data_IF_203138499008
#
_entry.id   IF_203138499008
#
_cell.length_a   1.000
_cell.length_b   1.000
_cell.length_c   1.000
_cell.angle_alpha   90.00
_cell.angle_beta   90.00
_cell.angle_gamma   90.00
#
_symmetry.space_group_name_H-M   'P 1'
#
loop_
_entity.id
_entity.type
_entity.pdbx_description
1 polymer ?
#
# COMPACT_ATOMS: atom_id res chain seq x y z
N UNK A 1 -2.53 12.37 -33.42
CA UNK A 1 -3.57 12.54 -32.54
C UNK A 1 -3.19 13.17 -30.80
N UNK A 2 -3.92 13.82 -30.77
CA UNK A 2 -3.49 14.85 -29.46
C UNK A 2 -4.08 13.82 -28.11
N UNK A 3 -3.01 13.62 -27.48
CA UNK A 3 -3.99 13.05 -25.61
C UNK A 3 -4.51 13.86 -25.14
N UNK A 4 -5.35 12.99 -24.50
CA UNK A 4 -6.43 14.33 -23.58
C UNK A 4 -5.80 14.60 -22.66
N UNK A 5 -6.15 15.71 -21.74
CA UNK A 5 -5.85 16.90 -20.84
C UNK A 5 -5.42 16.06 -19.41
N UNK A 6 -6.54 14.91 -18.97
CA UNK A 6 -6.08 14.03 -18.44
C UNK A 6 -5.10 13.25 -18.18
N UNK A 7 -4.80 12.42 -19.37
CA UNK A 7 -3.00 11.58 -19.52
C UNK A 7 -2.36 12.70 -19.60
N UNK A 8 -2.04 13.88 -20.01
CA UNK A 8 -0.87 14.70 -20.07
C UNK A 8 -0.46 15.14 -18.61
N UNK A 9 -1.44 14.96 -17.63
CA UNK A 9 -1.19 15.32 -16.01
C UNK A 9 -0.84 14.19 -15.51
N UNK A 10 -0.30 12.86 -15.96
CA UNK A 10 -0.07 11.72 -15.48
C UNK A 10 1.40 11.49 -15.63
N UNK A 11 2.44 11.23 -14.63
CA UNK A 11 3.47 11.37 -14.22
C UNK A 11 3.98 9.38 -14.72
N UNK A 12 4.93 9.52 -15.63
CA UNK A 12 5.31 7.97 -15.16
C UNK A 12 6.53 7.53 -13.54
N UNK A 13 6.00 6.08 -13.63
CA UNK A 13 6.13 5.43 -12.41
C UNK A 13 7.90 5.69 -12.16
N UNK A 14 8.22 6.74 -11.39
CA UNK A 14 10.01 6.62 -11.07
C UNK A 14 10.19 5.39 -10.22
N UNK A 15 9.12 4.52 -9.26
CA UNK A 15 9.57 3.22 -9.19
C UNK A 15 9.98 1.91 -9.83
N UNK A 16 9.04 1.88 -10.93
CA UNK A 16 9.70 0.88 -12.28
C UNK A 16 10.74 1.31 -12.71
N UNK A 17 11.27 2.95 -12.92
CA UNK A 17 12.09 3.11 -13.64
C UNK A 17 13.60 2.27 -13.22
N UNK A 18 13.85 2.35 -11.65
CA UNK A 18 14.90 2.04 -10.97
C UNK A 18 14.71 0.63 -11.41
N UNK A 19 14.15 0.06 -10.80
CA UNK A 19 13.71 -1.55 -11.08
C UNK A 19 14.11 -2.21 -12.20
N UNK A 20 13.34 -1.59 -13.26
CA UNK A 20 13.86 -1.89 -15.07
C UNK A 20 15.74 -1.76 -14.90
N UNK A 21 15.98 -0.51 -14.41
CA UNK A 21 17.42 -0.84 -14.93
C UNK A 21 17.77 -1.54 -14.00
N UNK A 22 18.02 -1.75 -12.78
CA UNK A 22 18.52 -2.89 -11.74
C UNK A 22 18.12 -4.07 -12.05
N UNK A 23 16.82 -4.81 -13.36
CA UNK A 23 16.63 -6.09 -13.88
C UNK A 23 17.90 -6.03 -14.64
N UNK A 24 17.90 -5.13 -15.53
CA UNK A 24 18.95 -5.11 -16.85
C UNK A 24 20.10 -5.21 -16.68
N UNK A 25 20.76 -4.63 -15.47
CA UNK A 25 21.82 -5.03 -15.04
C UNK A 25 21.98 -6.82 -14.58
N UNK A 26 21.50 -6.79 -13.64
CA UNK A 26 21.16 -8.87 -13.78
C UNK A 26 20.96 -9.51 -14.78
N UNK A 27 19.82 -9.05 -15.75
CA UNK A 27 20.33 -9.66 -16.94
C UNK A 27 21.47 -9.65 -17.80
N UNK A 28 22.19 -8.74 -17.64
CA UNK A 28 23.78 -8.90 -17.81
C UNK A 28 25.04 -9.58 -17.18
N UNK A 29 24.34 -10.08 -16.49
CA UNK A 29 25.45 -10.95 -15.24
C UNK A 29 26.21 -10.07 -13.92
N UNK A 30 25.44 -9.09 -13.55
CA UNK A 30 26.00 -7.96 -12.49
C UNK A 30 24.77 -8.38 -11.55
N UNK A 31 26.03 -8.72 -10.31
CA UNK A 31 25.08 -9.37 -8.90
C UNK A 31 24.91 -8.06 -8.45
N UNK A 32 23.19 -8.27 -8.70
CA UNK A 32 22.92 -6.44 -8.29
C UNK A 32 21.69 -7.12 -6.81
N UNK A 33 22.08 -6.35 -6.20
CA UNK A 33 21.08 -6.48 -4.80
C UNK A 33 20.22 -5.46 -4.73
N UNK A 34 18.79 -5.77 -4.59
CA UNK A 34 17.78 -5.35 -4.69
C UNK A 34 16.90 -4.83 -3.47
N UNK A 35 16.80 -3.70 -3.26
CA UNK A 35 15.52 -3.61 -2.14
C UNK A 35 14.36 -2.61 -2.53
N UNK A 36 14.18 -3.03 -3.81
CA UNK A 36 13.24 -1.73 -4.47
C UNK A 36 11.76 -2.50 -4.08
N UNK A 37 12.15 -4.14 -4.18
CA UNK A 37 10.55 -4.71 -4.34
C UNK A 37 9.08 -4.34 -3.67
N UNK A 38 8.12 -4.25 -4.18
CA UNK A 38 6.78 -3.54 -3.47
C UNK A 38 6.14 -5.40 -3.02
N UNK A 39 6.64 -6.36 -3.26
CA UNK A 39 5.99 -7.70 -2.48
C UNK A 39 6.66 -8.20 -2.10
N UNK A 40 6.14 -9.57 -1.53
CA UNK A 40 6.63 -10.54 -0.43
C UNK A 40 7.74 -11.20 -1.48
N UNK A 41 8.72 -11.86 -1.02
CA UNK A 41 9.98 -12.69 -1.58
C UNK A 41 8.75 -14.10 -1.22
N UNK A 42 8.21 -14.31 -0.30
CA UNK A 42 7.41 -15.95 -0.38
C UNK A 42 6.59 -16.28 -1.62
N UNK A 43 6.71 -17.46 -1.84
CA UNK A 43 5.42 -17.91 -2.82
C UNK A 43 4.22 -17.77 -2.11
N UNK A 44 3.19 -17.85 -3.25
CA UNK A 44 2.03 -17.72 -2.51
C UNK A 44 1.66 -19.37 -1.76
N UNK A 45 1.16 -19.34 -0.95
CA UNK A 45 0.71 -20.38 0.48
C UNK A 45 0.30 -21.91 -0.61
N UNK A 46 0.64 -22.96 -0.18
CA UNK A 46 0.18 -24.24 -1.64
C UNK A 46 -1.15 -23.74 -1.16
N UNK A 47 -2.11 -23.92 0.10
CA UNK A 47 -3.39 -24.62 -0.30
C UNK A 47 -3.56 -23.42 -0.96
N UNK A 48 -3.53 -22.42 -1.54
CA UNK A 48 -4.10 -21.29 -2.11
C UNK A 48 -4.08 -21.48 -3.43
N UNK A 49 -2.77 -21.83 -3.79
CA UNK A 49 -1.92 -22.07 -5.06
C UNK A 49 -3.00 -23.69 -5.62
N UNK A 50 -3.31 -24.29 -4.81
CA UNK A 50 -3.57 -25.63 -4.92
C UNK A 50 -5.01 -25.36 -5.27
N UNK A 51 -6.22 -24.36 -4.78
CA UNK A 51 -7.50 -23.83 -4.85
C UNK A 51 -7.33 -23.13 -6.21
N UNK A 52 -6.52 -22.77 -6.25
CA UNK A 52 -6.51 -22.37 -8.00
C UNK A 52 -6.50 -22.84 -9.01
N UNK A 53 -5.44 -23.99 -8.53
CA UNK A 53 -5.61 -25.12 -9.53
C UNK A 53 -6.93 -26.12 -10.19
N UNK A 54 -7.43 -25.94 -8.57
CA UNK A 54 -8.57 -27.26 -8.71
C UNK A 54 -9.40 -26.16 -9.50
N UNK A 55 -9.59 -24.88 -9.34
CA UNK A 55 -10.34 -23.96 -10.24
C UNK A 55 -10.47 -24.39 -11.53
N UNK A 56 -9.26 -24.03 -11.88
CA UNK A 56 -9.07 -24.57 -13.62
C UNK A 56 -9.69 -26.33 -13.73
N UNK A 57 -8.92 -26.97 -12.96
CA UNK A 57 -9.10 -28.15 -13.34
C UNK A 57 -11.07 -28.41 -13.48
N UNK A 58 -12.14 -27.90 -12.40
CA UNK A 58 -13.25 -27.61 -12.32
C UNK A 58 -14.01 -26.65 -13.59
N UNK A 59 -13.05 -26.29 -14.19
CA UNK A 59 -13.58 -25.51 -14.97
C UNK A 59 -14.48 -24.25 -15.10
N UNK A 60 -13.89 -23.24 -13.46
CA UNK A 60 -14.22 -22.45 -13.11
C UNK A 60 -13.45 -20.98 -13.80
N UNK A 61 -13.90 -21.12 -15.01
CA UNK A 61 -13.23 -20.17 -16.44
C UNK A 61 -13.88 -19.15 -16.60
N UNK A 62 -15.24 -19.27 -16.81
CA UNK A 62 -16.49 -17.85 -17.21
C UNK A 62 -16.45 -17.02 -16.40
N UNK A 63 -17.54 -15.93 -16.76
CA UNK A 63 -17.52 -14.91 -16.11
C UNK A 63 -18.55 -14.93 -14.66
N UNK A 64 -17.66 -14.77 -13.93
CA UNK A 64 -18.73 -14.32 -12.69
C UNK A 64 -19.43 -12.74 -12.69
N UNK A 65 -20.34 -12.76 -11.32
CA UNK A 65 -20.51 -11.30 -11.44
C UNK A 65 -19.35 -10.35 -11.01
N UNK A 66 -19.82 -9.38 -11.41
CA UNK A 66 -18.31 -8.02 -11.61
C UNK A 66 -17.91 -7.84 -10.29
N UNK A 67 -18.99 -7.63 -9.17
CA UNK A 67 -18.41 -7.49 -7.50
C UNK A 67 -17.88 -8.61 -7.28
N UNK A 68 -17.86 -9.94 -7.57
CA UNK A 68 -17.10 -11.09 -7.11
C UNK A 68 -18.16 -12.06 -6.68
N UNK A 69 -17.40 -13.19 -6.69
CA UNK A 69 -18.50 -14.48 -6.03
C UNK A 69 -18.95 -14.22 -5.32
N UNK A 70 -20.06 -14.63 -4.97
CA UNK A 70 -20.89 -14.69 -3.37
C UNK A 70 -20.23 -15.28 -2.21
N UNK A 71 -19.70 -16.16 -2.27
CA UNK A 71 -18.92 -16.74 -1.10
C UNK A 71 -17.62 -16.33 -0.87
N UNK A 72 -16.96 -15.61 -1.90
CA UNK A 72 -16.09 -14.43 -1.59
C UNK A 72 -16.09 -13.76 -1.24
N UNK A 73 -17.40 -12.39 -1.06
CA UNK A 73 -18.31 -11.48 -0.61
C UNK A 73 -18.23 -12.15 0.91
N UNK A 74 -18.77 -13.01 1.07
CA UNK A 74 -19.17 -13.59 2.39
C UNK A 74 -17.99 -13.22 3.59
N UNK A 75 -16.89 -14.21 2.34
CA UNK A 75 -15.86 -14.87 3.77
C UNK A 75 -15.10 -13.17 4.30
N UNK A 76 -14.85 -12.26 2.85
CA UNK A 76 -14.65 -10.65 2.83
C UNK A 76 -15.56 -10.20 4.39
N UNK A 77 -16.76 -10.79 4.24
CA UNK A 77 -17.92 -9.77 5.83
C UNK A 77 -17.02 -10.51 6.64
N UNK A 78 -16.82 -11.94 6.57
CA UNK A 78 -16.68 -12.74 8.08
C UNK A 78 -15.21 -12.31 8.70
N UNK A 79 -14.53 -12.22 7.76
CA UNK A 79 -13.07 -11.08 7.61
C UNK A 79 -13.03 -9.97 8.59
N UNK A 80 -14.08 -8.99 7.98
CA UNK A 80 -14.20 -7.55 8.50
C UNK A 80 -14.64 -8.04 10.17
N UNK A 81 -15.81 -8.38 9.85
CA UNK A 81 -16.48 -8.60 11.07
C UNK A 81 -15.39 -9.14 12.79
N UNK A 82 -14.65 -10.47 11.91
CA UNK A 82 -13.67 -11.01 13.17
C UNK A 82 -12.79 -10.30 13.32
N UNK A 83 -11.65 -9.61 12.17
CA UNK A 83 -10.61 -9.02 12.35
C UNK A 83 -10.48 -7.67 13.17
N UNK A 84 -11.63 -6.91 11.98
CA UNK A 84 -11.91 -5.30 12.23
C UNK A 84 -13.19 -4.57 13.16
N UNK A 85 -13.55 -5.43 13.45
CA UNK A 85 -15.01 -5.40 14.36
C UNK A 85 -15.99 -4.11 13.69
N UNK A 86 -15.90 -4.81 12.13
CA UNK A 86 -16.63 -3.78 10.94
C UNK A 86 -18.13 -4.97 10.34
N UNK A 87 -18.89 -4.31 10.81
CA UNK A 87 -20.37 -4.94 10.05
C UNK A 87 -20.85 -4.48 8.91
N UNK A 88 -20.62 -5.56 7.67
CA UNK A 88 -20.88 -5.02 6.38
C UNK A 88 -21.91 -5.64 5.58
N UNK A 89 -23.04 -5.25 5.22
CA UNK A 89 -24.04 -6.23 4.62
C UNK A 89 -22.66 -6.61 2.86
N UNK A 90 -22.81 -7.67 2.53
CA UNK A 90 -22.56 -8.00 1.06
C UNK A 90 -22.41 -7.12 -0.30
N UNK A 91 -23.85 -5.75 -0.15
CA UNK A 91 -24.04 -5.19 -1.14
C UNK A 91 -23.11 -3.80 -0.86
N UNK A 92 -22.48 -4.08 0.34
CA UNK A 92 -21.20 -2.66 0.92
C UNK A 92 -19.78 -3.46 0.15
N UNK A 93 -19.68 -4.26 -0.99
CA UNK A 93 -18.30 -5.26 -0.98
C UNK A 93 -18.72 -5.28 -2.23
N UNK A 94 -17.23 -4.51 -2.91
CA UNK A 94 -16.48 -5.16 -4.13
C UNK A 94 -15.32 -5.39 -4.51
N UNK A 95 -15.80 -6.54 -4.89
CA UNK A 95 -14.25 -7.23 -5.47
C UNK A 95 -13.64 -6.42 -6.76
N UNK A 96 -12.09 -6.43 -6.47
CA UNK A 96 -11.58 -5.74 -7.58
C UNK A 96 -10.30 -6.20 -8.54
N UNK A 97 -9.70 -5.95 -9.49
CA UNK A 97 -8.60 -6.58 -9.67
C UNK A 97 -7.35 -5.96 -9.18
N UNK A 98 -7.25 -6.05 -7.64
CA UNK A 98 -5.95 -5.89 -6.93
C UNK A 98 -6.78 -4.74 -6.32
N UNK A 99 -6.43 -4.09 -4.92
CA UNK A 99 -6.59 -2.80 -4.21
C UNK A 99 -6.20 -1.84 -4.91
N UNK A 100 -5.08 -1.62 -5.57
CA UNK A 100 -4.85 -0.21 -6.50
C UNK A 100 -6.36 -0.15 -7.65
N UNK A 101 -6.75 -1.14 -7.92
CA UNK A 101 -8.30 -1.44 -8.84
C UNK A 101 -9.03 -0.63 -7.87
N UNK A 102 -9.37 -1.04 -6.65
CA UNK A 102 -10.64 -0.80 -5.77
C UNK A 102 -10.06 1.04 -5.50
N UNK A 103 -8.95 1.11 -5.24
CA UNK A 103 -8.64 2.76 -4.75
C UNK A 103 -9.03 3.65 -6.29
N UNK A 104 -8.73 3.13 -7.50
CA UNK A 104 -8.96 4.34 -8.55
C UNK A 104 -10.45 3.90 -8.98
N UNK A 105 -11.07 3.24 -8.63
CA UNK A 105 -12.86 3.32 -8.83
C UNK A 105 -13.43 3.93 -7.54
N UNK A 106 -13.08 4.02 -6.89
CA UNK A 106 -13.22 4.65 -5.17
C UNK A 106 -13.56 6.09 -5.64
N UNK A 107 -11.65 6.67 -6.41
CA UNK A 107 -11.42 8.02 -7.11
C UNK A 107 -12.68 8.37 -8.11
N UNK A 108 -12.55 7.10 -9.17
CA UNK A 108 -13.39 7.49 -9.83
C UNK A 108 -15.02 7.78 -9.94
N UNK A 109 -15.38 7.12 -8.85
CA UNK A 109 -17.00 7.33 -8.31
C UNK A 109 -16.91 8.44 -7.75
N UNK A 110 -15.97 9.24 -6.86
CA UNK A 110 -16.72 10.53 -5.53
C UNK A 110 -15.78 11.51 -6.20
N UNK A 111 -15.07 11.53 -7.03
CA UNK A 111 -14.13 12.83 -7.11
C UNK A 111 -14.95 13.60 -8.54
N UNK A 112 -15.05 14.89 -8.65
CA UNK A 112 -15.45 15.82 -9.45
C UNK A 112 -14.03 16.51 -10.15
N UNK A 113 -14.44 17.57 -10.89
CA UNK A 113 -13.37 18.68 -11.42
C UNK A 113 -13.64 19.48 -9.85
N UNK A 114 -12.66 20.25 -9.22
CA UNK A 114 -12.18 21.24 -8.55
C UNK A 114 -12.39 20.32 -7.08
N UNK A 115 -13.07 19.00 -7.05
CA UNK A 115 -12.89 18.62 -5.88
C UNK A 115 -11.10 18.29 -5.29
N UNK A 116 -11.07 18.48 -3.89
CA UNK A 116 -9.60 18.40 -2.96
C UNK A 116 -9.82 16.92 -1.87
N UNK A 117 -8.67 16.20 -2.57
CA UNK A 117 -7.87 15.20 -1.85
C UNK A 117 -6.76 15.24 -1.01
N UNK A 118 -6.98 15.48 0.50
CA UNK A 118 -5.73 15.49 1.18
C UNK A 118 -5.16 13.94 1.07
N UNK A 119 -4.16 14.51 1.42
CA UNK A 119 -2.74 12.78 0.91
C UNK A 119 -1.59 13.36 1.92
N UNK A 120 -1.62 12.74 3.41
CA UNK A 120 -0.32 12.52 4.20
C UNK A 120 0.88 12.11 3.18
N UNK A 121 1.79 13.06 3.36
CA UNK A 121 3.11 12.43 2.80
C UNK A 121 4.27 12.11 4.26
N UNK A 122 4.79 10.85 3.91
CA UNK A 122 4.96 10.30 3.05
C UNK A 122 4.06 9.28 2.31
N UNK A 123 3.51 9.31 1.02
CA UNK A 123 2.56 9.12 0.08
C UNK A 123 2.87 7.41 -0.83
N UNK A 124 2.01 6.44 -0.75
CA UNK A 124 2.23 5.89 -2.02
C UNK A 124 1.92 6.23 -3.19
N UNK A 125 2.93 6.28 -4.04
CA UNK A 125 3.27 7.10 -5.41
C UNK A 125 1.89 7.15 -6.39
N UNK A 126 1.02 6.31 -6.25
CA UNK A 126 -0.18 6.29 -6.65
C UNK A 126 -1.61 6.69 -6.58
N UNK A 127 -1.19 7.50 -4.85
CA UNK A 127 -2.57 8.04 -4.98
C UNK A 127 -2.76 9.55 -5.32
N UNK A 128 -2.01 9.99 -5.72
CA UNK A 128 -1.89 11.89 -6.49
C UNK A 128 -2.13 11.49 -8.05
N UNK A 129 -2.00 10.43 -8.59
CA UNK A 129 -1.99 10.19 -9.83
C UNK A 129 -3.57 9.45 -10.39
N UNK A 130 -4.26 8.69 -9.04
CA UNK A 130 -5.56 8.52 -9.18
C UNK A 130 -6.51 9.41 -8.84
N UNK A 131 -6.17 10.61 -7.83
CA UNK A 131 -6.83 11.28 -7.67
C UNK A 131 -6.71 12.72 -8.77
N UNK A 132 -5.99 12.51 -9.29
CA UNK A 132 -5.74 13.40 -11.26
C UNK A 132 -6.76 12.96 -11.82
N UNK A 133 -6.77 11.35 -11.92
CA UNK A 133 -7.32 10.75 -13.16
C UNK A 133 -9.02 10.85 -12.42
N UNK A 134 -9.31 11.00 -11.21
CA UNK A 134 -10.56 11.47 -10.91
C UNK A 134 -11.29 12.58 -11.20
N UNK A 135 -10.25 13.12 -11.90
CA UNK A 135 -10.38 15.13 -11.78
C UNK A 135 -10.43 16.29 -10.72
N UNK A 136 -9.93 15.06 -9.35
CA UNK A 136 -9.52 16.41 -8.31
C UNK A 136 -8.71 16.74 -8.32
N UNK A 137 -7.82 17.24 -7.17
CA UNK A 137 -6.76 17.73 -7.09
C UNK A 137 -6.15 17.16 -5.72
N UNK A 138 -5.26 16.85 -5.82
CA UNK A 138 -4.45 16.00 -4.72
C UNK A 138 -3.81 17.22 -3.54
N UNK A 139 -4.19 17.37 -2.16
CA UNK A 139 -3.53 18.32 -1.42
C UNK A 139 -2.61 17.59 -0.54
N UNK A 140 -1.30 17.92 -0.73
CA UNK A 140 -0.75 17.03 0.09
C UNK A 140 0.14 17.84 1.59
N UNK A 141 -0.69 16.86 2.55
CA UNK A 141 0.23 17.15 3.48
C UNK A 141 1.07 16.43 4.11
N UNK A 142 2.11 17.72 4.75
CA UNK A 142 3.78 17.30 5.31
C UNK A 142 3.79 16.90 6.70
N UNK A 143 4.08 15.81 7.68
CA UNK A 143 3.70 15.70 8.53
C UNK A 143 5.33 16.42 9.31
N UNK A 144 5.38 16.18 10.15
CA UNK A 144 6.59 16.45 10.94
C UNK A 144 7.06 15.07 11.31
N UNK A 145 8.55 15.24 11.40
CA UNK A 145 9.33 13.61 11.51
C UNK A 145 8.96 13.44 12.93
N UNK A 146 8.96 14.78 14.04
CA UNK A 146 8.91 14.72 15.35
C UNK A 146 7.66 13.65 15.48
N UNK A 147 6.52 13.35 14.78
CA UNK A 147 5.28 12.94 14.60
C UNK A 147 5.06 11.74 14.11
N UNK A 148 6.19 10.98 14.19
CA UNK A 148 6.53 9.94 13.43
C UNK A 148 6.21 9.62 11.56
N UNK A 149 5.97 10.48 11.10
CA UNK A 149 5.70 10.77 9.50
C UNK A 149 4.41 10.81 9.49
N UNK A 150 3.79 10.76 10.64
CA UNK A 150 1.93 10.58 10.48
C UNK A 150 1.31 12.23 10.84
N UNK A 151 0.40 12.16 10.00
CA UNK A 151 -0.65 13.40 9.83
C UNK A 151 -0.89 13.65 11.20
N UNK A 152 -0.96 14.87 11.95
CA UNK A 152 -1.80 15.40 13.16
C UNK A 152 -2.81 15.97 12.46
N UNK A 153 -3.90 16.10 13.68
CA UNK A 153 -4.99 16.32 14.07
C UNK A 153 -5.26 18.10 13.37
N UNK A 154 -4.17 18.71 14.42
CA UNK A 154 -4.54 20.64 13.66
C UNK A 154 -3.38 20.64 12.22
N UNK A 155 -2.88 19.70 11.74
CA UNK A 155 -2.22 19.17 10.43
C UNK A 155 -4.15 19.56 9.04
N UNK A 156 -4.45 18.33 9.55
CA UNK A 156 -5.45 18.09 8.99
C UNK A 156 -6.82 18.70 8.95
N UNK A 157 -6.72 19.75 10.48
CA UNK A 157 -8.06 20.72 10.17
C UNK A 157 -7.29 22.08 9.48
N UNK A 158 -6.47 22.41 9.57
CA UNK A 158 -5.60 23.47 8.67
C UNK A 158 -6.16 22.94 7.08
N UNK A 159 -5.81 21.82 6.56
CA UNK A 159 -5.89 21.50 5.00
C UNK A 159 -7.26 21.28 4.39
N UNK A 160 -8.32 21.11 5.73
CA UNK A 160 -10.02 20.48 5.39
C UNK A 160 -10.48 22.09 4.88
N UNK A 161 -11.36 21.86 4.33
CA UNK A 161 -11.94 22.95 3.70
C UNK A 161 -13.46 22.48 2.95
N UNK A 162 -13.92 23.61 2.52
CA UNK A 162 -15.48 23.21 1.31
C UNK A 162 -15.29 22.28 0.07
N UNK A 163 -13.86 21.81 -0.15
CA UNK A 163 -13.97 21.53 -1.80
C UNK A 163 -13.18 19.77 -1.16
N UNK A 164 -12.85 19.82 -0.23
CA UNK A 164 -12.37 18.55 0.06
C UNK A 164 -13.05 17.62 -0.10
N UNK A 165 -13.16 16.68 -0.55
CA UNK A 165 -14.04 15.45 -1.08
C UNK A 165 -13.72 14.29 -0.56
N UNK A 166 -12.04 14.09 0.17
CA UNK A 166 -11.87 12.40 0.66
C UNK A 166 -10.42 12.93 1.71
N UNK A 167 -10.04 12.42 2.66
CA UNK A 167 -8.71 12.20 3.02
C UNK A 167 -8.49 11.05 3.51
N UNK A 168 -7.19 10.49 3.00
CA UNK A 168 -6.34 9.13 2.45
C UNK A 168 -5.75 8.89 3.91
N UNK A 169 -5.82 7.36 4.41
CA UNK A 169 -5.42 7.09 5.46
C UNK A 169 -4.06 6.05 5.42
N UNK A 170 -2.98 5.71 5.38
CA UNK A 170 -3.04 4.06 4.72
C UNK A 170 -2.04 3.73 6.02
N UNK A 171 -2.23 2.56 6.61
CA UNK A 171 -2.06 2.18 7.99
C UNK A 171 -1.89 1.05 7.64
N UNK A 172 -0.77 -0.03 7.87
CA UNK A 172 0.35 0.74 7.82
C UNK A 172 0.67 1.03 6.67
N UNK A 173 1.61 1.97 6.55
CA UNK A 173 2.10 2.94 5.29
C UNK A 173 3.24 2.58 4.74
N UNK A 174 2.83 2.41 3.09
CA UNK A 174 3.81 2.48 2.10
C UNK A 174 4.52 3.99 1.69
N UNK A 175 5.81 4.49 2.17
CA UNK A 175 6.75 3.64 2.11
C UNK A 175 7.40 3.49 3.79
N UNK A 176 6.55 3.86 4.58
CA UNK A 176 7.39 4.20 6.06
C UNK A 176 7.14 3.33 6.86
N UNK A 177 6.62 2.24 6.62
CA UNK A 177 5.83 1.20 7.47
C UNK A 177 5.52 1.49 9.02
N UNK A 178 5.18 2.89 9.15
CA UNK A 178 4.68 3.57 10.28
C UNK A 178 3.01 3.31 10.35
N UNK A 179 2.75 2.86 11.87
CA UNK A 179 1.03 2.32 12.16
C UNK A 179 1.05 3.30 13.30
N UNK A 180 -0.28 3.93 12.36
CA UNK A 180 -1.31 4.81 13.45
C UNK A 180 -2.14 4.04 14.76
N UNK A 181 -1.79 4.29 15.86
CA UNK A 181 -2.64 4.09 16.65
C UNK A 181 -4.26 4.71 17.03
N UNK A 182 -4.60 3.40 17.93
CA UNK A 182 -5.85 4.16 17.73
C UNK A 182 -6.29 5.30 18.11
N UNK A 183 -5.84 6.04 19.28
CA UNK A 183 -6.35 7.46 19.62
C UNK A 183 -5.83 8.34 18.94
N UNK A 184 -4.70 8.18 17.71
CA UNK A 184 -4.54 8.87 16.75
C UNK A 184 -5.46 9.03 15.48
N UNK A 185 -5.62 8.31 15.22
CA UNK A 185 -6.95 7.69 14.61
C UNK A 185 -8.10 8.28 14.94
N UNK A 186 -8.68 8.31 16.71
CA UNK A 186 -9.80 8.73 16.78
C UNK A 186 -9.96 10.09 16.79
N UNK A 187 -8.76 10.95 16.90
CA UNK A 187 -8.36 12.02 16.91
C UNK A 187 -8.59 13.15 15.56
N UNK A 188 -8.15 12.13 14.53
CA UNK A 188 -8.23 12.41 13.40
C UNK A 188 -9.99 12.14 12.90
N UNK A 189 -10.58 11.56 13.26
CA UNK A 189 -11.79 10.90 13.18
C UNK A 189 -12.67 12.13 13.34
N UNK A 190 -12.07 12.85 14.40
CA UNK A 190 -13.41 13.97 14.69
C UNK A 190 -13.08 15.29 14.36
N UNK A 191 -11.83 15.61 14.00
CA UNK A 191 -11.71 16.42 12.66
C UNK A 191 -12.23 16.34 11.62
N UNK A 192 -11.99 15.34 11.36
CA UNK A 192 -13.27 14.55 9.64
C UNK A 192 -14.61 14.78 9.61
N UNK A 193 -15.49 14.28 11.19
CA UNK A 193 -16.65 14.53 11.80
C UNK A 193 -17.00 16.17 11.77
N UNK A 194 -16.07 17.32 11.64
CA UNK A 194 -16.49 18.69 11.48
C UNK A 194 -16.86 19.21 9.69
N UNK A 195 -16.56 17.79 9.14
CA UNK A 195 -16.42 18.25 7.72
C UNK A 195 -17.58 17.50 6.86
N UNK A 196 -17.72 17.71 5.44
CA UNK A 196 -18.28 16.66 4.63
C UNK A 196 -17.37 15.38 4.21
N UNK A 197 -16.23 15.43 4.51
CA UNK A 197 -15.20 15.05 3.65
C UNK A 197 -15.29 12.96 3.69
N UNK A 198 -15.06 12.33 2.43
CA UNK A 198 -15.26 10.76 2.79
C UNK A 198 -13.41 10.62 3.44
N UNK A 199 -13.27 9.04 4.07
CA UNK A 199 -11.95 8.65 4.20
C UNK A 199 -11.95 7.38 3.15
N UNK A 200 -10.78 7.45 2.94
CA UNK A 200 -10.11 6.21 2.06
C UNK A 200 -9.32 5.56 3.04
N UNK A 201 -9.35 4.48 4.13
CA UNK A 201 -8.22 3.67 4.50
C UNK A 201 -8.12 2.58 3.58
N UNK A 202 -6.56 2.82 3.12
CA UNK A 202 -5.54 1.82 2.93
C UNK A 202 -5.09 0.97 3.62
N UNK A 203 -5.78 -0.47 3.86
CA UNK A 203 -5.56 -0.92 4.87
C UNK A 203 -4.72 -2.77 4.70
N UNK A 204 -4.39 -2.39 3.47
CA UNK A 204 -3.47 -3.32 2.75
C UNK A 204 -2.49 -4.18 3.15
N UNK A 205 -1.64 -4.04 4.54
CA UNK A 205 -0.69 -4.49 5.29
C UNK A 205 -1.28 -4.82 6.40
N UNK A 206 -2.57 -4.42 7.08
CA UNK A 206 -2.75 -4.84 7.95
C UNK A 206 -2.63 -5.94 9.52
N UNK A 207 -2.59 -7.20 8.43
CA UNK A 207 -1.76 -8.47 9.20
C UNK A 207 -0.06 -8.45 9.13
N UNK A 208 0.35 -7.12 8.38
CA UNK A 208 1.89 -7.21 8.73
C UNK A 208 2.61 -6.12 9.44
N UNK A 209 2.12 -6.68 10.74
CA UNK A 209 2.45 -5.29 11.49
C UNK A 209 2.90 -6.19 13.13
N UNK A 210 4.22 -5.50 13.82
CA UNK A 210 5.27 -6.00 14.44
C UNK A 210 4.70 -5.46 15.80
N UNK A 211 6.07 -5.99 16.65
CA UNK A 211 6.35 -6.14 18.32
C UNK A 211 5.17 -5.92 19.25
N UNK A 212 3.40 -7.08 18.81
CA UNK A 212 2.69 -7.31 19.44
C UNK A 212 1.63 -5.85 19.04
N UNK A 213 1.87 -5.28 18.40
CA UNK A 213 0.81 -4.06 17.90
C UNK A 213 -0.22 -4.76 17.26
N UNK A 214 -1.55 -3.97 17.09
CA UNK A 214 -2.57 -4.19 16.62
C UNK A 214 -2.94 -3.49 15.57
N UNK A 215 -3.42 -3.70 14.43
CA UNK A 215 -4.25 -2.83 13.35
C UNK A 215 -5.70 -2.54 13.66
N UNK A 216 -5.58 -1.32 14.01
CA UNK A 216 -7.26 -0.10 14.05
C UNK A 216 -7.70 0.03 12.90
N UNK A 217 -8.95 0.07 12.38
CA UNK A 217 -9.56 0.58 11.46
C UNK A 217 -10.30 1.48 11.52
N UNK A 218 -9.57 2.80 11.57
CA UNK A 218 -10.78 3.82 11.74
C UNK A 218 -11.97 4.22 11.36
N UNK A 219 -12.46 3.20 10.32
CA UNK A 219 -14.14 2.52 9.99
C UNK A 219 -14.86 2.61 11.85
N UNK A 220 -14.13 1.65 12.69
CA UNK A 220 -14.62 1.16 14.03
C UNK A 220 -14.82 2.44 15.01
N UNK A 221 -15.00 3.13 14.49
CA UNK A 221 -14.65 4.53 15.41
C UNK A 221 -16.26 4.87 15.74
N UNK A 222 -17.35 4.13 15.24
CA UNK A 222 -18.46 4.94 15.03
C UNK A 222 -19.19 4.79 13.66
N UNK A 223 -20.64 4.61 14.23
CA UNK A 223 -21.42 4.57 12.75
C UNK A 223 -21.43 5.88 11.59
N UNK A 224 -21.25 7.10 12.32
CA UNK A 224 -20.74 8.16 11.40
C UNK A 224 -19.72 8.50 10.82
N UNK A 225 -18.21 7.93 11.24
CA UNK A 225 -17.28 7.58 10.43
C UNK A 225 -18.03 6.29 9.79
N UNK A 226 -18.12 5.30 9.96
CA UNK A 226 -18.15 4.07 9.32
C UNK A 226 -19.31 3.92 7.65
N UNK A 227 -19.86 5.03 7.97
CA UNK A 227 -21.17 5.43 6.78
C UNK A 227 -20.34 6.41 6.26
N UNK A 228 -19.05 6.59 6.25
CA UNK A 228 -18.56 7.61 5.04
C UNK A 228 -17.13 6.94 4.98
N UNK A 229 -16.58 5.86 5.59
CA UNK A 229 -15.10 5.43 5.41
C UNK A 229 -15.37 4.50 4.27
N UNK A 230 -14.29 4.30 3.28
CA UNK A 230 -14.25 3.04 1.89
C UNK A 230 -12.64 2.39 2.90
N UNK A 231 -13.12 1.54 3.43
CA UNK A 231 -12.19 0.49 3.97
C UNK A 231 -11.48 -0.61 2.33
N UNK A 232 -10.21 0.07 2.13
CA UNK A 232 -9.63 -0.95 1.18
C UNK A 232 -8.16 -1.90 1.62
N UNK A 233 -9.07 -2.94 1.25
CA UNK A 233 -8.21 -4.13 1.54
C UNK A 233 -7.72 -5.57 0.07
N UNK A 234 -6.86 -6.46 0.26
CA UNK A 234 -7.05 -7.15 -0.29
C UNK A 234 -5.82 -8.71 -0.06
N UNK A 235 -5.48 -9.10 -0.92
CA UNK A 235 -4.72 -10.76 -0.49
C UNK A 235 -3.88 -10.86 -0.51
N UNK A 236 -2.86 -9.64 -1.80
CA UNK A 236 -1.49 -9.17 -2.42
C UNK A 236 -0.75 -9.23 -1.78
N UNK A 237 -0.50 -9.18 -0.02
CA UNK A 237 0.39 -9.16 1.02
C UNK A 237 0.18 -9.86 1.85
N UNK A 238 -0.57 -9.91 2.80
CA UNK A 238 -0.96 -11.12 3.46
C UNK A 238 -0.20 -12.69 2.81
N UNK A 239 -0.91 -12.42 1.99
CA UNK A 239 -0.74 -14.06 1.26
C UNK A 239 -0.20 -14.04 0.00
N UNK A 240 1.20 -13.07 -0.23
CA UNK A 240 1.90 -13.45 -1.01
C UNK A 240 1.20 -13.47 -2.66
N UNK A 241 0.31 -13.08 -2.98
CA UNK A 241 -0.29 -13.02 -3.52
C UNK A 241 -0.62 -11.68 -5.05
N UNK A 242 0.44 -10.97 -5.15
CA UNK A 242 0.41 -9.98 -5.85
C UNK A 242 0.35 -10.04 -7.66
N UNK A 243 0.11 -11.13 -7.94
CA UNK A 243 0.24 -11.91 -9.67
C UNK A 243 -0.95 -11.93 -9.62
N UNK A 244 -1.68 -12.76 -8.51
CA UNK A 244 -3.45 -12.75 -8.67
C UNK A 244 -4.17 -11.78 -8.85
N UNK A 245 -3.95 -10.76 -8.77
CA UNK A 245 -4.79 -9.20 -8.93
C UNK A 245 -6.08 -9.54 -8.53
N UNK A 246 -6.31 -9.75 -6.99
CA UNK A 246 -7.57 -9.73 -6.12
C UNK A 246 -6.92 -8.95 -4.91
N UNK A 247 -8.37 -7.62 -4.99
CA UNK A 247 -8.44 -6.77 -3.96
C UNK A 247 -9.85 -6.23 -3.53
N UNK A 248 -10.35 -5.87 -2.87
CA UNK A 248 -11.67 -5.40 -2.61
C UNK A 248 -11.86 -4.27 -1.39
N UNK A 249 -12.81 -3.62 -1.66
CA UNK A 249 -13.19 -2.22 -1.01
C UNK A 249 -14.51 -2.80 -0.39
N UNK A 250 -15.12 -2.07 0.66
CA UNK A 250 -16.12 -1.81 1.33
C UNK A 250 -16.45 -0.21 1.94
N UNK A 251 -17.87 0.05 1.71
CA UNK A 251 -17.66 1.52 2.20
C UNK A 251 -19.85 1.29 2.28
N UNK A 252 -20.39 2.84 1.81
CA UNK A 252 -20.95 3.51 1.62
C UNK A 252 -22.27 2.81 0.51
N UNK A 253 -23.26 2.07 0.76
CA UNK A 253 -24.24 0.73 0.12
C UNK A 253 -23.93 1.96 -1.64
N UNK A 254 -24.69 2.73 -1.43
CA UNK A 254 -24.88 3.51 -2.67
C UNK A 254 -23.92 3.79 -3.82
N UNK A 255 -22.43 4.13 -3.32
CA UNK A 255 -21.48 4.32 -3.88
C UNK A 255 -20.35 3.05 -4.06
N UNK A 256 -20.67 2.26 -3.40
CA UNK A 256 -20.26 0.60 -3.70
C UNK A 256 -21.25 0.06 -5.22
N UNK A 257 -22.41 0.58 -5.02
CA UNK A 257 -23.35 0.59 -6.14
C UNK A 257 -22.97 1.04 -7.56
N UNK A 258 -22.49 2.11 -7.31
CA UNK A 258 -21.57 3.27 -8.31
C UNK A 258 -20.55 2.38 -8.86
N UNK A 259 -19.46 2.21 -7.90
CA UNK A 259 -18.27 1.75 -8.20
C UNK A 259 -18.62 0.24 -8.99
N UNK A 260 -19.67 -1.17 -8.71
CA UNK A 260 -19.91 -1.65 -9.16
C UNK A 260 -20.33 -1.54 -11.01
N UNK A 261 -21.18 -0.58 -11.13
CA UNK A 261 -21.43 0.34 -12.54
C UNK A 261 -20.31 0.36 -13.13
N UNK A 262 -19.16 1.00 -12.55
CA UNK A 262 -18.45 1.29 -13.56
C UNK A 262 -17.29 -0.01 -13.66
N UNK A 263 -17.05 -0.83 -12.65
CA UNK A 263 -16.79 -1.78 -12.62
C UNK A 263 -17.02 -2.68 -14.13
N UNK A 264 -18.63 -2.74 -13.87
CA UNK A 264 -18.69 -3.69 -15.54
C UNK A 264 -18.29 -2.76 -16.70
N UNK A 265 -18.30 -1.72 -16.77
CA UNK A 265 -17.94 -1.18 -18.09
C UNK A 265 -16.25 -0.96 -18.14
N UNK A 266 -15.54 -1.29 -17.72
CA UNK A 266 -13.83 -1.17 -17.48
C UNK A 266 -13.47 -2.40 -17.36
N UNK A 267 -13.22 -3.18 -16.38
CA UNK A 267 -12.57 -4.96 -16.42
C UNK A 267 -13.50 -6.41 -16.20
N UNK A 268 -14.69 -5.71 -15.74
CA UNK A 268 -16.13 -6.59 -15.23
C UNK A 268 -15.83 -7.31 -14.40
N UNK A 269 -15.77 -8.56 -14.25
CA UNK A 269 -15.13 -9.27 -12.76
C UNK A 269 -13.90 -9.65 -12.74
N UNK A 270 -13.10 -9.76 -11.68
CA UNK A 270 -11.55 -10.37 -11.54
C UNK A 270 -11.75 -11.56 -11.81
N UNK A 271 -10.12 -12.03 -12.16
CA UNK A 271 -10.20 -13.65 -12.66
C UNK A 271 -10.82 -14.70 -11.36
N UNK A 272 -11.87 -15.24 -12.48
CA UNK A 272 -12.21 -16.35 -11.91
C UNK A 272 -11.54 -16.97 -11.12
N UNK A 273 -10.57 -17.74 -11.39
CA UNK A 273 -9.94 -18.65 -10.62
C UNK A 273 -9.08 -17.95 -9.65
N UNK A 274 -8.60 -16.60 -9.79
CA UNK A 274 -8.22 -15.97 -8.83
C UNK A 274 -8.81 -15.39 -7.24
N UNK A 275 -10.52 -15.80 -7.91
CA UNK A 275 -10.83 -15.80 -6.78
C UNK A 275 -11.12 -16.63 -5.59
N UNK A 276 -11.20 -17.90 -6.63
CA UNK A 276 -11.79 -18.99 -5.68
C UNK A 276 -10.43 -19.46 -4.75
N UNK A 277 -8.98 -18.89 -5.21
CA UNK A 277 -7.68 -19.09 -4.66
C UNK A 277 -7.78 -17.78 -3.27
N UNK A 278 -7.93 -16.61 -3.97
CA UNK A 278 -8.91 -15.64 -2.41
C UNK A 278 -9.40 -16.24 -1.67
N UNK A 279 -10.75 -17.12 -1.87
CA UNK A 279 -11.58 -17.71 -1.08
C UNK A 279 -10.71 -18.43 -0.03
N UNK A 280 -9.90 -19.32 -0.43
CA UNK A 280 -9.29 -20.15 0.15
C UNK A 280 -8.27 -19.77 1.60
N UNK A 281 -7.47 -18.22 0.34
CA UNK A 281 -6.53 -17.68 1.65
C UNK A 281 -7.22 -16.39 2.74
N UNK A 282 -8.36 -16.54 2.61
CA UNK A 282 -9.28 -16.23 3.50
C UNK A 282 -9.70 -16.88 5.02
N UNK A 283 -10.40 -17.85 3.89
CA UNK A 283 -11.04 -19.18 4.72
C UNK A 283 -9.73 -20.43 5.60
N UNK A 284 -9.02 -20.53 4.98
CA UNK A 284 -8.03 -21.54 4.77
C UNK A 284 -7.01 -21.16 6.24
N UNK A 285 -5.91 -21.97 6.63
CA UNK A 285 -4.82 -21.68 7.77
C UNK A 285 -4.33 -20.12 7.70
N UNK A 286 -4.27 -19.42 8.59
CA UNK A 286 -3.09 -17.99 8.51
C UNK A 286 -2.03 -18.38 9.00
N UNK A 287 -1.72 -19.92 9.25
CA UNK A 287 -0.21 -19.91 9.91
C UNK A 287 1.11 -19.44 8.58
N UNK A 288 0.64 -19.66 7.81
CA UNK A 288 1.57 -18.80 6.38
C UNK A 288 1.70 -17.31 6.61
N UNK A 289 0.82 -17.02 7.46
CA UNK A 289 0.77 -15.00 7.04
C UNK A 289 1.63 -15.19 8.62
N UNK A 290 1.33 -16.11 9.39
CA UNK A 290 2.45 -15.69 10.73
C UNK A 290 3.38 -15.87 10.58
N UNK A 291 3.77 -17.36 9.79
CA UNK A 291 5.20 -17.60 9.73
C UNK A 291 5.93 -16.15 8.56
N UNK A 292 5.22 -15.68 7.91
CA UNK A 292 5.71 -14.80 6.76
C UNK A 292 6.30 -13.25 7.76
N UNK A 293 5.27 -12.98 8.57
CA UNK A 293 5.30 -11.95 9.77
C UNK A 293 6.41 -11.83 10.69
N UNK A 294 6.37 -12.92 10.90
CA UNK A 294 8.10 -13.28 11.96
C UNK A 294 8.72 -13.21 11.19
N UNK A 295 9.17 -13.74 10.06
CA UNK A 295 10.15 -13.78 9.42
C UNK A 295 10.75 -12.02 8.59
N UNK A 296 9.78 -11.17 8.17
CA UNK A 296 9.80 -10.05 8.18
C UNK A 296 10.36 -9.35 9.67
N UNK A 297 9.86 -9.30 10.88
CA UNK A 297 10.06 -8.60 11.94
C UNK A 297 11.38 -9.33 12.15
N UNK A 298 12.33 -10.34 11.59
CA UNK A 298 13.57 -10.26 11.95
C UNK A 298 14.38 -9.82 11.22
N UNK A 299 14.01 -9.47 10.02
CA UNK A 299 14.70 -8.60 8.51
C UNK A 299 14.96 -7.68 9.39
N UNK A 300 13.61 -6.88 9.63
CA UNK A 300 13.44 -5.57 9.80
C UNK A 300 14.20 -5.24 11.24
N UNK A 301 14.39 -6.02 12.09
CA UNK A 301 15.18 -5.55 13.17
C UNK A 301 17.03 -6.03 13.07
N UNK A 302 16.88 -6.75 12.12
CA UNK A 302 18.40 -7.18 11.84
C UNK A 302 19.23 -5.92 10.81
N UNK A 303 18.00 -5.41 9.74
CA UNK A 303 18.58 -4.27 9.09
C UNK A 303 18.48 -3.00 10.05
N UNK A 304 17.26 -2.80 11.04
CA UNK A 304 17.83 -1.56 12.07
C UNK A 304 18.86 -1.94 12.91
N UNK A 305 19.44 -2.85 13.58
CA UNK A 305 20.57 -3.02 14.25
C UNK A 305 21.67 -2.13 13.72
N UNK A 306 21.86 -2.85 11.92
CA UNK A 306 22.90 -2.51 10.54
C UNK A 306 22.51 -0.74 10.76
N UNK A 307 21.96 -0.20 10.43
CA UNK A 307 21.85 1.35 10.37
C UNK A 307 22.30 1.63 11.40
N UNK A 308 21.77 1.36 12.94
CA UNK A 308 22.55 2.35 14.05
C UNK A 308 23.91 2.33 14.19
N UNK A 309 24.67 1.96 13.41
CA UNK A 309 25.87 1.73 13.22
C UNK A 309 26.04 2.87 12.08
N UNK A 310 25.38 3.01 11.07
CA UNK A 310 25.67 4.14 9.94
C UNK A 310 25.34 4.85 10.16
N UNK A 311 26.32 6.41 10.68
CA UNK A 311 26.09 8.05 11.27
C UNK A 311 25.33 8.38 10.59
N UNK A 312 25.50 8.36 8.91
CA UNK A 312 25.06 9.08 7.82
C UNK A 312 23.57 9.13 7.34
N UNK A 313 23.04 7.87 8.32
CA UNK A 313 21.91 7.26 7.95
C UNK A 313 20.68 7.57 9.36
N UNK A 314 19.40 8.23 9.27
CA UNK A 314 18.53 8.42 10.04
C UNK A 314 17.33 7.26 9.35
N UNK A 315 16.40 6.70 10.55
CA UNK A 315 15.19 6.02 10.06
C UNK A 315 14.08 6.09 11.26
N UNK A 316 12.81 5.93 11.01
CA UNK A 316 11.81 5.62 11.97
C UNK A 316 11.61 4.06 11.78
N UNK A 317 11.92 3.03 13.20
CA UNK A 317 11.59 1.98 12.90
C UNK A 317 10.26 1.42 12.37
N UNK A 318 10.13 0.85 11.58
CA UNK A 318 8.95 0.59 11.02
C UNK A 318 8.13 -0.24 11.77
N UNK A 319 6.72 -0.36 12.13
CA UNK A 319 5.53 -0.67 13.11
C UNK A 319 5.02 -1.60 12.09
N UNK A 320 4.73 -1.86 10.55
CA UNK A 320 4.47 -2.90 9.86
C UNK A 320 5.06 -2.48 8.77
N UNK A 321 4.28 -3.75 7.71
CA UNK A 321 4.21 -3.64 5.99
C UNK A 321 5.81 -4.26 6.06
N UNK A 322 7.06 -3.73 4.88
CA UNK A 322 7.93 -4.16 4.77
C UNK A 322 8.80 -3.52 4.15
N UNK A 323 8.82 -2.25 4.19
CA UNK A 323 9.79 -1.03 3.85
C UNK A 323 10.12 -0.81 5.30
N UNK A 324 11.33 0.33 4.57
CA UNK A 324 11.35 1.25 5.93
C UNK A 324 12.30 2.59 4.91
N UNK A 325 11.80 3.82 5.41
CA UNK A 325 11.82 5.17 4.92
C UNK A 325 13.45 5.37 5.85
N UNK A 326 14.53 5.84 4.54
CA UNK A 326 15.60 5.92 5.65
C UNK A 326 15.90 7.48 4.90
N UNK A 327 16.36 8.33 6.18
CA UNK A 327 16.57 9.56 5.97
C UNK A 327 18.36 9.80 5.15
N UNK A 328 18.49 10.15 3.86
CA UNK A 328 20.16 10.41 3.73
C UNK A 328 20.76 11.60 3.55
N UNK A 329 19.89 12.34 4.06
CA UNK A 329 20.16 14.04 4.44
C UNK A 329 21.68 14.55 4.18
N UNK A 330 22.64 13.71 5.76
CA UNK A 330 23.50 13.62 5.85
C UNK A 330 24.44 13.33 5.29
N UNK A 331 24.04 12.83 3.51
CA UNK A 331 24.94 12.44 2.93
C UNK A 331 25.42 13.65 1.87
N UNK A 332 24.83 14.76 1.76
CA UNK A 332 24.13 15.84 0.63
C UNK A 332 24.22 15.89 -0.22
N UNK A 333 23.59 14.40 -0.48
CA UNK A 333 22.54 13.81 -1.94
C UNK A 333 21.10 13.64 -1.63
N UNK A 334 20.49 14.22 -3.18
CA UNK A 334 19.20 14.25 -3.20
C UNK A 334 18.84 12.84 -3.81
N UNK A 335 17.49 12.40 -3.26
CA UNK A 335 16.99 10.74 -3.53
C UNK A 335 17.38 10.24 -4.78
N UNK A 336 17.38 11.14 -5.97
CA UNK A 336 17.62 10.17 -6.94
C UNK A 336 18.92 9.96 -7.37
N UNK A 337 19.93 10.87 -6.84
CA UNK A 337 21.18 11.00 -7.04
C UNK A 337 22.14 10.04 -6.32
N UNK A 338 21.87 9.45 -4.64
CA UNK A 338 21.92 9.03 -4.05
C UNK A 338 21.86 7.69 -3.98
N UNK A 339 20.72 7.46 -5.12
CA UNK A 339 19.82 6.06 -6.08
C UNK A 339 20.70 5.63 -7.17
N UNK A 340 20.74 6.26 -7.85
CA UNK A 340 21.88 6.30 -9.22
C UNK A 340 23.09 6.04 -8.61
N UNK A 341 23.95 6.75 -7.78
CA UNK A 341 25.44 6.57 -7.45
C UNK A 341 25.79 5.22 -6.88
N UNK A 342 24.64 4.90 -5.74
CA UNK A 342 24.53 3.79 -4.84
C UNK A 342 24.62 2.02 -6.31
N UNK A 343 23.86 2.56 -7.15
CA UNK A 343 23.38 1.26 -8.23
C UNK A 343 24.45 1.46 -8.83
N UNK A 344 25.37 2.38 -9.46
CA UNK A 344 26.24 2.23 -10.21
C UNK A 344 27.48 2.08 -9.47
N UNK A 345 28.00 2.43 -8.45
CA UNK A 345 29.00 1.98 -8.15
C UNK A 345 28.90 0.60 -7.51
N UNK A 346 28.26 0.12 -6.38
CA UNK A 346 28.30 -0.69 -4.82
C UNK A 346 26.87 -1.83 -5.74
N UNK A 347 26.01 -1.46 -7.06
CA UNK A 347 25.00 -2.47 -7.49
C UNK A 347 24.10 -2.86 -6.64
N UNK A 348 23.78 -1.60 -5.85
CA UNK A 348 22.54 -1.74 -4.96
C UNK A 348 21.10 -0.92 -5.29
N UNK A 349 20.09 -1.29 -5.28
CA UNK A 349 18.95 -0.83 -5.80
C UNK A 349 17.85 -0.31 -4.85
N UNK A 350 17.79 0.76 -4.45
CA UNK A 350 17.18 1.22 -3.50
C UNK A 350 15.87 1.77 -4.56
N UNK A 351 14.78 2.55 -3.78
CA UNK A 351 13.72 3.55 -4.53
C UNK A 351 14.00 4.59 -3.92
N UNK A 352 13.47 6.00 -4.52
CA UNK A 352 14.63 7.16 -4.53
C UNK A 352 13.31 8.20 -3.42
N UNK A 353 13.05 8.77 -2.73
CA UNK A 353 11.79 9.13 -2.12
C UNK A 353 11.24 10.71 -2.50
N UNK A 354 11.91 11.17 -3.04
CA UNK A 354 11.11 12.48 -4.41
C UNK A 354 9.75 11.96 -4.90
N UNK A 355 9.25 10.58 -5.43
CA UNK A 355 7.79 9.93 -5.65
C UNK A 355 7.10 9.78 -4.45
N UNK A 356 7.47 9.72 -3.27
CA UNK A 356 6.55 9.43 -2.24
C UNK A 356 6.60 11.30 -1.79
N UNK A 357 7.43 12.16 -2.27
CA UNK A 357 6.97 13.82 -1.51
C UNK A 357 8.26 14.04 -0.55
N UNK A 358 9.46 12.96 -0.52
CA UNK A 358 10.47 13.36 0.37
C UNK A 358 12.14 13.03 -0.18
N UNK A 359 12.53 14.11 -1.18
CA UNK A 359 13.78 13.88 -1.74
C UNK A 359 14.86 13.96 -1.43
N UNK A 360 14.68 13.59 0.52
CA UNK A 360 16.18 13.16 1.11
C UNK A 360 16.00 12.19 1.90
N UNK A 361 15.02 11.64 1.46
CA UNK A 361 14.99 9.63 1.60
C UNK A 361 15.29 8.83 1.17
N UNK A 362 14.77 7.82 1.10
CA UNK A 362 15.38 6.50 0.12
C UNK A 362 13.99 5.58 0.58
N UNK A 363 13.26 4.83 -0.01
CA UNK A 363 12.65 3.63 0.26
C UNK A 363 13.78 2.42 0.11
N UNK A 364 13.61 1.42 1.35
CA UNK A 364 14.12 0.20 0.87
C UNK A 364 13.49 -1.10 1.36
N UNK A 365 12.76 -1.77 0.67
CA UNK A 365 12.12 -3.21 1.40
C UNK A 365 12.67 -4.34 1.98
N UNK A 366 12.73 -5.15 3.06
CA UNK A 366 12.75 -6.23 3.92
C UNK A 366 12.40 -7.20 3.05
N UNK A 367 11.70 -7.40 1.92
CA UNK A 367 10.61 -8.65 1.51
C UNK A 367 12.10 -9.07 0.47
N UNK A 368 13.13 -9.22 0.56
CA UNK A 368 14.27 -10.19 0.12
C UNK A 368 14.85 -11.04 1.12
N UNK A 369 15.54 -12.02 0.89
CA UNK A 369 16.50 -12.99 1.68
C UNK A 369 17.32 -12.17 2.59
N UNK A 370 17.83 -12.72 4.02
CA UNK A 370 18.73 -12.14 4.66
C UNK A 370 20.52 -12.11 4.41
N UNK A 371 20.70 -13.00 3.14
CA UNK A 371 21.78 -12.86 2.90
C UNK A 371 21.75 -11.68 1.56
N UNK A 372 20.37 -11.25 1.00
CA UNK A 372 20.50 -10.29 0.36
C UNK A 372 20.70 -9.44 1.08
N UNK A 373 20.40 -8.86 2.27
CA UNK A 373 19.54 -8.11 3.61
C UNK A 373 21.44 -7.65 3.68
N UNK A 374 22.07 -8.88 4.24
CA UNK A 374 23.30 -8.75 4.74
C UNK A 374 24.40 -7.92 3.16
N UNK A 375 24.18 -8.59 2.77
CA UNK A 375 25.08 -8.07 1.66
C UNK A 375 25.06 -6.73 0.84
N UNK A 376 23.60 -6.32 0.78
CA UNK A 376 23.51 -5.13 0.10
C UNK A 376 24.04 -3.97 1.84
N UNK A 377 23.81 -4.48 2.53
CA UNK A 377 24.08 -3.32 3.58
C UNK A 377 25.64 -3.64 3.73
N UNK A 378 26.28 -4.69 3.74
CA UNK A 378 27.98 -4.37 3.35
C UNK A 378 27.98 -3.37 2.59
N UNK A 379 27.57 -3.30 1.21
CA UNK A 379 27.77 -2.83 0.64
C UNK A 379 27.19 -1.30 0.76
N UNK A 380 26.39 -0.57 1.28
CA UNK A 380 26.02 0.63 1.69
C UNK A 380 26.85 1.21 2.49
N UNK A 381 27.07 -0.05 3.82
CA UNK A 381 28.35 0.88 4.76
C UNK A 381 29.40 0.95 4.21
N UNK A 382 30.10 0.47 3.23
CA UNK A 382 31.24 0.63 2.65
C UNK A 382 31.63 1.54 1.46
N UNK A 383 30.57 2.18 0.87
CA UNK A 383 30.12 3.12 0.05
C UNK A 383 29.98 4.21 0.67
N UNK A 384 29.09 4.40 2.04
CA UNK A 384 29.14 5.72 2.55
C UNK A 384 30.42 6.30 3.53
N UNK A 385 31.49 4.94 3.42
CA UNK A 385 32.45 5.37 4.24
C UNK A 385 33.35 5.93 3.12
N UNK A 386 33.30 5.88 1.91
CA UNK A 386 33.73 6.61 0.92
C UNK A 386 33.47 8.04 0.61
N UNK A 387 31.96 8.26 0.81
CA UNK A 387 31.94 9.68 0.87
C UNK A 387 32.18 10.96 2.44
#
# INVERSE_FOLDING_TARGET
>A
MDLSSRIKRIHPSATLGITARANKMKAEGIDVVSFGAGEPDFPTPQNVSKAGIEAIEKNFTRYTPSTGIVQLKEAIVDKFKKDNNLIYDMSQIVISCGAKHSLYNIFQAICNDNDEVIIPSPYWVSYPEMVVLGGAKPVIVNPDIKNGMKMTPEQLKKAINKKTRAVVINSPSNPTGVVYTGEELKELAKVIMDSEAAIISDEIYEELIYDGLKHISIASFGKDIFDRTFVVNGVSKSYSMTGWRIGYAAGPKDVMAAISNLQDHSTSNPTSISQMAALEALKGSQESVSVMCAEFAKRRDYLCQRFNKMKKLFYIKPQGAFYIFVDISKTGLKSMDFTKALLEDEHVAVIPGEPFGWDNYVRMSFATSMENITKGLDRIEKWLAKQ
#
